data_IF_042433876099
#
_entry.id   IF_042433876099
#
_cell.length_a   1.000
_cell.length_b   1.000
_cell.length_c   1.000
_cell.angle_alpha   90.00
_cell.angle_beta   90.00
_cell.angle_gamma   90.00
#
_symmetry.space_group_name_H-M   'P 1'
#
loop_
_entity.id
_entity.type
_entity.pdbx_description
1 polymer ?
#
# COMPACT_ATOMS: atom_id res chain seq x y z
N UNK A 1 7.78 -34.49 11.65
CA UNK A 1 6.56 -33.79 10.45
C UNK A 1 7.64 -33.20 10.28
N UNK A 2 7.70 -32.61 9.02
CA UNK A 2 8.32 -31.78 8.24
C UNK A 2 8.09 -29.98 9.12
N UNK A 3 8.53 -29.40 8.88
CA UNK A 3 8.30 -28.27 9.13
C UNK A 3 7.71 -27.25 8.54
N UNK A 4 6.33 -27.50 8.13
CA UNK A 4 6.10 -26.66 6.98
C UNK A 4 6.39 -25.23 7.14
N UNK A 5 6.91 -24.58 5.97
CA UNK A 5 7.46 -23.27 6.22
C UNK A 5 6.12 -22.17 5.06
N UNK A 6 5.72 -21.56 6.27
CA UNK A 6 4.30 -20.49 6.17
C UNK A 6 4.83 -18.97 5.96
N UNK A 7 5.91 -18.88 5.90
CA UNK A 7 6.53 -17.69 5.75
C UNK A 7 7.76 -17.48 4.83
N UNK A 8 7.80 -16.81 3.80
CA UNK A 8 8.19 -16.20 2.17
C UNK A 8 8.94 -15.30 2.55
N UNK A 9 10.19 -14.99 2.68
CA UNK A 9 11.21 -13.63 2.44
C UNK A 9 11.46 -13.03 1.14
N UNK A 10 11.64 -11.98 1.36
CA UNK A 10 11.80 -11.45 -0.34
C UNK A 10 12.49 -10.23 0.05
N UNK A 11 13.73 -9.85 -0.74
CA UNK A 11 13.91 -7.98 -1.09
C UNK A 11 15.77 -8.56 -0.97
N UNK A 12 15.97 -7.00 -1.41
CA UNK A 12 17.44 -7.32 -2.06
C UNK A 12 18.05 -8.17 -3.15
N UNK A 13 17.15 -8.33 -3.80
CA UNK A 13 17.70 -9.44 -5.17
C UNK A 13 17.17 -10.89 -5.06
N UNK A 14 16.52 -11.23 -3.77
CA UNK A 14 16.91 -12.54 -3.17
C UNK A 14 15.35 -12.90 -3.05
N UNK A 15 15.29 -14.30 -2.57
CA UNK A 15 13.47 -14.64 -2.19
C UNK A 15 13.47 -16.08 -1.81
N UNK A 16 12.69 -16.31 -1.20
CA UNK A 16 12.65 -17.80 -0.88
C UNK A 16 11.47 -18.57 -1.59
N UNK A 17 10.62 -17.41 -2.25
CA UNK A 17 9.66 -17.86 -2.87
C UNK A 17 10.08 -17.33 -4.41
N UNK A 18 9.20 -17.93 -5.53
CA UNK A 18 8.99 -17.31 -7.20
C UNK A 18 7.81 -17.00 -7.64
N UNK A 19 8.16 -16.67 -9.08
CA UNK A 19 6.41 -16.69 -9.50
C UNK A 19 5.72 -18.01 -9.94
N UNK A 20 6.41 -19.20 -9.72
CA UNK A 20 5.68 -20.31 -10.11
C UNK A 20 4.71 -20.49 -8.80
N UNK A 21 5.15 -19.83 -7.44
CA UNK A 21 4.53 -20.59 -5.94
C UNK A 21 2.91 -19.36 -6.28
N UNK A 22 2.19 -19.33 -6.83
CA UNK A 22 1.01 -18.45 -7.27
C UNK A 22 -0.08 -18.94 -6.49
N UNK A 23 0.08 -20.66 -6.25
CA UNK A 23 -0.86 -21.24 -5.14
C UNK A 23 -1.00 -20.94 -3.75
N UNK A 24 0.61 -20.84 -3.61
CA UNK A 24 1.34 -20.93 -2.47
C UNK A 24 1.29 -19.38 -2.11
N UNK A 25 1.36 -18.55 -2.69
CA UNK A 25 1.78 -17.05 -1.78
C UNK A 25 0.88 -15.74 -2.76
N UNK A 26 -0.03 -17.10 -3.14
CA UNK A 26 -1.06 -15.72 -3.77
C UNK A 26 -0.15 -14.85 -5.41
N UNK A 27 -1.05 -14.26 -5.99
CA UNK A 27 -0.79 -13.47 -7.28
C UNK A 27 0.28 -12.70 -6.35
N UNK A 28 0.29 -12.09 -5.71
CA UNK A 28 0.85 -10.90 -5.03
C UNK A 28 2.27 -10.98 -4.42
N UNK A 29 2.29 -12.33 -3.77
CA UNK A 29 3.37 -12.67 -3.02
C UNK A 29 4.51 -13.02 -4.66
N UNK A 30 3.79 -14.00 -4.71
CA UNK A 30 4.60 -14.86 -6.43
C UNK A 30 5.29 -13.33 -7.20
N UNK A 31 4.84 -12.59 -7.57
CA UNK A 31 5.11 -11.67 -8.76
C UNK A 31 6.08 -10.73 -7.65
N UNK A 32 6.12 -10.20 -6.87
CA UNK A 32 7.15 -9.88 -5.59
C UNK A 32 8.31 -10.82 -4.93
N UNK A 33 8.01 -11.54 -4.90
CA UNK A 33 9.80 -12.85 -4.79
C UNK A 33 9.83 -12.76 -6.40
N UNK A 34 9.57 -12.99 -7.24
CA UNK A 34 9.74 -13.21 -8.85
C UNK A 34 10.48 -11.50 -9.73
N UNK A 35 9.92 -10.43 -8.99
CA UNK A 35 10.41 -9.03 -9.56
C UNK A 35 11.93 -9.24 -8.87
N UNK A 36 11.79 -9.44 -7.43
CA UNK A 36 13.21 -9.31 -6.50
C UNK A 36 14.56 -10.41 -7.41
N UNK A 37 14.05 -11.77 -7.83
CA UNK A 37 14.67 -12.54 -8.24
C UNK A 37 15.62 -12.13 -9.70
N UNK A 38 14.71 -11.33 -10.26
CA UNK A 38 15.16 -10.85 -11.39
C UNK A 38 15.99 -9.28 -11.25
N UNK A 39 16.29 -8.85 -10.11
CA UNK A 39 16.87 -7.91 -9.68
C UNK A 39 16.18 -6.55 -10.36
N UNK A 40 14.88 -6.70 -10.02
CA UNK A 40 14.07 -4.85 -10.02
C UNK A 40 13.99 -4.68 -8.74
N UNK A 41 13.85 -3.45 -8.47
CA UNK A 41 13.83 -2.55 -7.35
C UNK A 41 12.20 -2.75 -6.65
N UNK A 42 12.32 -3.77 -5.47
CA UNK A 42 11.07 -4.21 -4.73
C UNK A 42 11.55 -3.64 -2.91
N UNK A 43 10.46 -3.17 -1.96
CA UNK A 43 10.75 -2.55 -1.00
C UNK A 43 10.59 -4.31 -0.22
N UNK A 44 11.33 -4.35 0.49
CA UNK A 44 11.52 -5.61 1.46
C UNK A 44 10.49 -6.39 2.18
N UNK A 45 10.45 -7.54 2.14
CA UNK A 45 9.19 -7.95 2.64
C UNK A 45 9.45 -9.52 3.02
N UNK A 46 8.25 -9.87 2.94
CA UNK A 46 7.42 -11.52 3.60
C UNK A 46 6.35 -11.67 2.82
N UNK A 47 5.58 -13.16 2.66
CA UNK A 47 4.69 -13.58 2.43
C UNK A 47 4.23 -14.52 3.45
N UNK A 48 3.15 -14.89 3.90
CA UNK A 48 2.22 -15.97 4.76
C UNK A 48 1.38 -16.32 3.71
N UNK A 49 1.43 -17.55 3.85
CA UNK A 49 1.05 -18.32 3.10
C UNK A 49 -0.41 -18.21 3.09
N UNK A 50 -1.40 -18.96 1.75
CA UNK A 50 -2.34 -19.05 1.48
C UNK A 50 -3.44 -20.30 2.27
N UNK A 51 -2.16 -20.99 2.59
CA UNK A 51 -2.56 -22.37 3.62
C UNK A 51 -3.16 -21.54 4.98
N UNK A 52 -2.58 -20.68 5.34
CA UNK A 52 -2.37 -20.30 6.50
C UNK A 52 -3.39 -19.66 7.00
N UNK A 53 -4.76 -19.08 5.76
CA UNK A 53 -5.27 -18.61 5.49
C UNK A 53 -7.19 -19.93 6.40
N UNK A 54 -6.67 -21.37 5.55
CA UNK A 54 -7.84 -22.09 5.77
C UNK A 54 -7.34 -22.40 7.48
N UNK A 55 -6.24 -22.53 8.07
CA UNK A 55 -5.47 -22.52 9.38
C UNK A 55 -6.23 -21.41 10.02
N UNK A 56 -6.36 -20.74 9.73
CA UNK A 56 -7.05 -19.10 10.76
C UNK A 56 -8.22 -19.55 10.85
N UNK A 57 -9.45 -20.31 9.88
CA UNK A 57 -10.68 -20.42 9.65
C UNK A 57 -10.90 -22.08 10.60
N UNK A 58 -9.85 -22.63 10.60
CA UNK A 58 -10.13 -23.61 11.64
C UNK A 58 -9.45 -23.43 13.13
N UNK A 59 -8.66 -22.75 13.52
CA UNK A 59 -7.97 -22.77 14.45
C UNK A 59 -8.47 -21.58 15.33
N UNK A 60 -8.81 -20.66 14.53
CA UNK A 60 -9.04 -19.35 15.26
C UNK A 60 -7.59 -18.22 15.23
N UNK A 61 -7.68 -17.17 15.87
CA UNK A 61 -6.91 -16.15 15.70
C UNK A 61 -5.79 -16.48 16.36
N UNK A 62 -5.83 -16.80 17.97
CA UNK A 62 -5.02 -16.83 18.48
C UNK A 62 -3.95 -18.06 18.63
N UNK A 63 -4.58 -19.35 18.33
CA UNK A 63 -4.14 -20.62 17.50
C UNK A 63 -2.94 -20.30 16.49
N UNK A 64 -3.76 -19.11 15.62
CA UNK A 64 -2.32 -18.81 14.10
C UNK A 64 -1.28 -17.71 14.55
N UNK A 65 -1.53 -16.86 15.34
CA UNK A 65 -1.05 -16.05 15.81
C UNK A 65 0.54 -17.15 16.59
N UNK A 66 0.16 -17.80 17.34
CA UNK A 66 0.75 -18.11 17.96
C UNK A 66 1.90 -19.38 17.21
N UNK A 67 1.13 -19.90 15.90
CA UNK A 67 1.89 -20.72 15.43
C UNK A 67 2.80 -19.71 14.36
N UNK A 68 2.71 -18.80 13.64
CA UNK A 68 3.23 -18.02 13.36
C UNK A 68 4.05 -16.99 13.61
N UNK A 69 4.17 -16.79 15.16
CA UNK A 69 5.35 -16.23 15.62
C UNK A 69 6.54 -16.17 15.60
N UNK A 70 7.52 -17.43 15.68
CA UNK A 70 8.30 -17.35 15.42
C UNK A 70 8.93 -17.00 13.60
N UNK A 71 8.32 -17.66 12.85
CA UNK A 71 8.55 -17.88 11.35
C UNK A 71 8.60 -15.60 10.88
N UNK A 72 7.02 -15.10 11.55
CA UNK A 72 7.06 -13.54 11.54
C UNK A 72 8.36 -12.59 11.97
N UNK A 73 8.75 -13.08 13.18
CA UNK A 73 9.61 -12.53 13.72
C UNK A 73 10.44 -12.45 12.89
N UNK A 74 11.49 -13.98 12.78
CA UNK A 74 12.67 -13.89 11.51
C UNK A 74 12.69 -13.21 10.42
N UNK A 75 11.42 -13.47 9.72
CA UNK A 75 11.12 -12.32 8.57
C UNK A 75 11.32 -10.96 8.71
N UNK A 76 10.78 -10.57 9.85
CA UNK A 76 10.43 -9.09 10.27
C UNK A 76 11.92 -8.75 10.62
N UNK A 77 12.87 -9.42 11.36
CA UNK A 77 14.33 -9.70 11.23
C UNK A 77 14.83 -9.18 9.97
N UNK A 78 14.89 -9.88 9.16
CA UNK A 78 15.28 -9.90 7.56
C UNK A 78 14.74 -8.63 6.97
N UNK A 79 13.88 -8.01 7.42
CA UNK A 79 13.62 -6.59 6.72
C UNK A 79 14.07 -5.56 7.44
N UNK A 80 14.30 -5.65 8.65
CA UNK A 80 14.95 -4.57 9.41
C UNK A 80 16.35 -4.43 8.65
N UNK A 81 17.13 -6.04 8.76
CA UNK A 81 18.81 -5.87 8.38
C UNK A 81 18.80 -5.44 7.07
N UNK A 82 17.53 -5.29 6.12
CA UNK A 82 17.87 -5.11 4.43
C UNK A 82 17.64 -3.20 4.39
N UNK A 83 16.82 -2.68 5.58
CA UNK A 83 16.16 -1.00 5.89
C UNK A 83 17.30 -0.64 6.82
N UNK A 84 17.73 -1.04 7.32
CA UNK A 84 18.60 -0.24 8.62
C UNK A 84 17.92 0.07 9.28
N UNK A 85 16.01 -0.06 9.56
CA UNK A 85 15.26 0.36 10.53
C UNK A 85 14.98 -0.29 11.32
N UNK A 86 13.77 -0.44 12.71
CA UNK A 86 13.60 -1.51 13.46
C UNK A 86 12.46 -1.36 13.61
N UNK A 87 11.09 -2.35 13.86
CA UNK A 87 10.11 -2.24 13.72
C UNK A 87 9.33 -1.97 15.56
N UNK A 88 8.92 -1.11 15.49
CA UNK A 88 8.58 -1.03 17.16
C UNK A 88 9.77 0.07 17.24
N UNK A 89 10.95 0.80 16.48
CA UNK A 89 11.49 1.24 17.36
C UNK A 89 11.47 2.82 17.79
N UNK A 90 12.30 3.61 18.59
CA UNK A 90 11.42 4.49 18.75
C UNK A 90 12.58 6.07 18.15
N UNK A 91 13.26 5.88 17.27
CA UNK A 91 14.43 6.35 17.36
C UNK A 91 14.16 6.21 14.83
N UNK A 92 14.23 4.92 14.96
CA UNK A 92 14.32 4.49 13.34
C UNK A 92 13.08 3.76 13.07
N UNK A 93 11.97 4.09 13.07
CA UNK A 93 11.09 3.11 12.87
C UNK A 93 10.69 2.81 11.70
N UNK A 94 10.57 1.23 11.40
CA UNK A 94 10.48 0.97 10.38
C UNK A 94 8.82 0.34 10.58
N UNK A 95 8.31 1.02 9.56
CA UNK A 95 6.77 0.79 9.45
C UNK A 95 6.58 0.10 7.95
N UNK A 96 5.35 -1.19 7.68
CA UNK A 96 4.82 -2.24 6.80
C UNK A 96 3.67 -1.45 6.85
N UNK A 97 3.43 -2.29 5.47
CA UNK A 97 2.31 -2.44 4.89
C UNK A 97 1.52 -3.76 5.16
N UNK A 98 0.13 -3.98 5.67
CA UNK A 98 -0.03 -5.84 5.40
C UNK A 98 -1.69 -5.29 3.98
N UNK A 99 -0.79 -6.53 3.21
CA UNK A 99 -1.65 -6.53 2.14
C UNK A 99 -2.56 -7.91 1.84
N UNK A 100 -3.62 -8.30 1.34
CA UNK A 100 -3.57 -9.20 0.48
C UNK A 100 -3.15 -9.71 -0.99
N UNK A 101 -3.39 -11.30 -0.87
CA UNK A 101 -2.60 -11.76 -2.12
C UNK A 101 -3.44 -13.15 -2.00
N UNK A 102 -4.57 -12.90 -3.05
CA UNK A 102 -5.54 -13.78 -3.78
C UNK A 102 -5.14 -14.92 -4.61
N UNK A 103 -4.69 -16.02 -5.08
CA UNK A 103 -4.30 -16.51 -6.22
C UNK A 103 -5.04 -16.03 -7.62
N UNK A 104 -6.16 -15.62 -7.45
CA UNK A 104 -7.11 -14.84 -8.30
C UNK A 104 -6.98 -13.17 -8.18
N UNK A 105 -6.60 -12.63 -9.30
CA UNK A 105 -7.41 -10.83 -9.00
C UNK A 105 -8.68 -10.74 -8.11
N UNK A 106 -8.70 -10.06 -7.20
CA UNK A 106 -9.91 -9.85 -6.96
C UNK A 106 -9.67 -8.10 -6.58
N UNK A 107 -10.15 -7.23 -7.28
CA UNK A 107 -9.76 -5.88 -7.45
C UNK A 107 -10.33 -5.24 -6.70
N UNK A 108 -10.10 -4.45 -4.81
CA UNK A 108 -10.99 -3.33 -4.19
C UNK A 108 -11.82 -4.64 -2.85
N UNK A 109 -11.90 -6.04 -2.75
CA UNK A 109 -12.52 -7.19 -2.52
C UNK A 109 -12.42 -7.07 -1.32
N UNK A 110 -10.71 -7.46 -0.98
CA UNK A 110 -10.19 -7.90 0.27
C UNK A 110 -9.38 -6.31 0.98
N UNK A 111 -9.41 -6.49 2.39
CA UNK A 111 -8.82 -5.37 2.44
C UNK A 111 -6.73 -4.95 2.48
N UNK A 112 -7.02 -3.79 2.55
CA UNK A 112 -5.24 -3.16 3.03
C UNK A 112 -5.04 -2.50 4.05
N UNK A 113 -3.93 -2.50 5.13
CA UNK A 113 -3.23 -1.47 5.76
C UNK A 113 -2.01 -1.00 5.41
N UNK A 114 -1.67 -0.14 5.50
CA UNK A 114 -0.58 0.73 6.20
C UNK A 114 0.08 1.62 6.83
N UNK A 115 0.88 1.96 6.86
CA UNK A 115 1.32 2.84 8.10
C UNK A 115 1.98 1.77 9.40
N UNK A 116 1.54 0.31 9.38
CA UNK A 116 1.80 -0.25 10.39
C UNK A 116 3.12 -0.05 11.48
N UNK A 117 3.01 0.29 12.49
CA UNK A 117 4.04 0.37 13.64
C UNK A 117 4.00 2.08 13.64
N UNK A 118 3.19 2.68 13.02
CA UNK A 118 3.39 4.09 13.63
C UNK A 118 2.14 4.26 14.84
N UNK A 119 3.02 5.20 15.59
CA UNK A 119 2.54 5.70 17.27
C UNK A 119 2.93 7.09 17.38
N UNK A 120 2.82 7.32 18.50
CA UNK A 120 2.75 8.39 19.29
C UNK A 120 4.84 8.77 19.33
N UNK A 121 5.48 7.54 19.39
CA UNK A 121 7.11 7.86 19.53
C UNK A 121 7.16 7.66 18.30
N UNK A 122 6.82 7.11 17.46
CA UNK A 122 6.99 6.53 15.93
C UNK A 122 7.20 7.65 15.28
N UNK A 123 5.58 8.56 14.85
CA UNK A 123 5.58 9.82 14.46
C UNK A 123 6.17 10.60 14.47
N UNK A 124 6.97 10.84 15.60
CA UNK A 124 8.03 12.12 15.80
C UNK A 124 9.67 11.72 15.65
N UNK A 125 9.41 10.33 15.28
CA UNK A 125 10.78 10.30 14.64
C UNK A 125 10.45 10.21 12.90
N UNK A 126 9.70 9.66 12.51
CA UNK A 126 9.41 10.19 11.32
C UNK A 126 9.63 11.49 10.53
N UNK A 127 8.86 12.22 11.52
CA UNK A 127 8.51 14.15 11.40
C UNK A 127 10.20 14.54 11.56
N UNK A 128 10.89 13.96 12.55
CA UNK A 128 12.42 14.42 12.51
C UNK A 128 13.27 14.36 11.24
N UNK A 129 13.50 12.67 11.20
CA UNK A 129 14.31 12.05 9.96
C UNK A 129 13.38 12.59 8.80
N UNK A 130 12.72 12.79 8.43
CA UNK A 130 11.89 13.33 6.88
C UNK A 130 11.94 14.93 6.99
N UNK A 131 12.47 15.51 7.65
CA UNK A 131 12.06 17.41 8.15
C UNK A 131 10.89 17.61 7.50
N UNK A 132 9.52 16.86 7.61
CA UNK A 132 8.04 16.76 7.55
C UNK A 132 7.36 16.68 8.44
N UNK A 133 6.86 17.30 8.99
CA UNK A 133 6.26 16.33 10.07
C UNK A 133 4.64 16.54 9.92
N UNK A 134 4.00 17.61 8.76
CA UNK A 134 2.81 17.37 8.62
C UNK A 134 2.75 15.93 7.39
N UNK A 135 3.75 15.62 6.98
CA UNK A 135 3.69 14.21 6.19
C UNK A 135 3.73 13.38 7.25
N UNK A 136 4.49 13.59 7.97
CA UNK A 136 4.30 12.60 9.53
C UNK A 136 2.72 12.25 9.70
N UNK A 137 2.87 13.31 10.46
CA UNK A 137 1.00 13.61 11.10
C UNK A 137 0.07 12.96 10.08
N UNK A 138 0.06 12.69 9.15
CA UNK A 138 -0.82 13.22 7.60
C UNK A 138 -0.91 11.20 7.96
N UNK A 139 0.21 10.93 7.55
CA UNK A 139 0.18 9.09 7.42
C UNK A 139 0.07 8.99 8.82
N UNK A 140 0.25 9.16 10.07
CA UNK A 140 -0.52 8.64 11.56
C UNK A 140 -2.16 8.65 11.38
N UNK A 141 -2.56 10.08 10.90
CA UNK A 141 -4.09 9.85 10.80
C UNK A 141 -4.65 9.54 9.83
N UNK A 142 -4.14 8.95 8.83
CA UNK A 142 -4.42 7.85 7.83
C UNK A 142 -4.29 6.42 8.37
N UNK A 143 -3.53 6.20 8.95
CA UNK A 143 -3.10 4.68 9.71
C UNK A 143 -4.09 4.95 10.66
N UNK A 144 -4.24 5.97 11.94
CA UNK A 144 -5.48 5.54 12.76
C UNK A 144 -6.62 4.72 11.97
N UNK A 145 -7.30 5.79 10.99
CA UNK A 145 -8.39 6.06 10.02
C UNK A 145 -8.58 4.67 9.66
N UNK A 146 -7.53 4.12 9.09
CA UNK A 146 -7.67 2.85 7.87
C UNK A 146 -7.81 1.37 8.92
N UNK A 147 -6.81 1.77 10.24
CA UNK A 147 -7.05 0.94 11.10
C UNK A 147 -8.38 0.76 11.71
N UNK A 148 -9.03 1.64 12.41
CA UNK A 148 -9.96 1.76 12.49
C UNK A 148 -11.03 1.44 11.81
N UNK A 149 -11.00 1.29 10.88
CA UNK A 149 -11.98 0.65 10.06
C UNK A 149 -11.86 -0.55 9.24
N UNK A 150 -10.66 -1.05 9.21
CA UNK A 150 -10.70 -2.35 8.58
C UNK A 150 -10.39 -3.73 9.69
N UNK A 151 -9.32 -2.73 11.22
CA UNK A 151 -9.08 -3.87 12.17
C UNK A 151 -10.26 -3.92 13.31
N UNK A 152 -10.85 -2.77 13.42
CA UNK A 152 -11.60 -2.25 15.02
C UNK A 152 -13.20 -2.43 14.41
N UNK A 153 -13.59 -2.46 13.20
CA UNK A 153 -14.52 -2.84 12.59
C UNK A 153 -15.23 -1.30 12.71
N UNK A 154 -14.70 -0.19 12.86
CA UNK A 154 -15.45 0.92 12.67
C UNK A 154 -16.38 1.59 11.44
N UNK A 155 -15.88 0.75 10.30
CA UNK A 155 -16.28 1.19 8.91
C UNK A 155 -17.97 0.93 9.07
N UNK A 156 -19.08 1.99 8.60
CA UNK A 156 -20.27 1.88 7.97
C UNK A 156 -20.76 1.07 7.97
N UNK A 157 -21.51 0.00 8.38
CA UNK A 157 -22.23 -0.86 7.77
C UNK A 157 -23.76 -0.38 6.94
N UNK A 158 -23.98 0.27 6.75
CA UNK A 158 -25.19 0.77 6.00
C UNK A 158 -24.51 2.76 5.34
N UNK A 159 -25.56 2.45 4.54
CA UNK A 159 -25.16 3.70 3.65
C UNK A 159 -25.63 4.95 4.35
N UNK A 160 -26.59 4.19 5.87
CA UNK A 160 -27.19 5.84 6.38
C UNK A 160 -26.30 5.97 7.35
N UNK A 161 -25.26 5.19 7.38
CA UNK A 161 -24.74 4.83 8.63
C UNK A 161 -23.34 6.02 8.33
N UNK A 162 -23.10 7.59 8.94
CA UNK A 162 -21.54 7.88 8.75
C UNK A 162 -20.40 7.26 9.06
N UNK A 163 -19.30 7.35 8.71
CA UNK A 163 -17.52 7.13 8.98
C UNK A 163 -17.42 8.16 10.03
N UNK A 164 -17.32 7.80 10.94
CA UNK A 164 -16.93 8.54 12.47
C UNK A 164 -15.43 9.48 11.97
N UNK A 165 -14.88 8.33 11.12
CA UNK A 165 -13.47 9.85 11.16
C UNK A 165 -13.82 10.65 9.93
N UNK A 166 -14.34 10.41 8.94
CA UNK A 166 -14.96 11.23 7.89
C UNK A 166 -16.07 12.53 8.70
N UNK A 167 -16.79 12.25 9.88
CA UNK A 167 -17.49 13.49 10.22
C UNK A 167 -16.37 14.45 11.46
N UNK A 168 -15.29 13.57 11.88
CA UNK A 168 -14.64 14.19 12.41
C UNK A 168 -13.08 15.32 11.66
N UNK A 169 -13.16 14.47 10.48
CA UNK A 169 -12.43 15.76 9.37
C UNK A 169 -12.98 16.86 9.10
N UNK A 170 -14.54 16.39 8.51
CA UNK A 170 -15.05 17.58 7.93
C UNK A 170 -15.63 18.52 8.98
N UNK A 171 -16.12 18.18 9.71
CA UNK A 171 -15.96 18.92 11.11
C UNK A 171 -14.52 19.95 11.56
N UNK A 172 -13.62 19.02 11.57
CA UNK A 172 -12.30 20.13 11.57
C UNK A 172 -12.00 21.04 10.04
N UNK A 173 -12.28 20.67 8.97
CA UNK A 173 -11.83 21.41 7.72
C UNK A 173 -12.70 22.65 8.04
N UNK A 174 -14.36 22.38 8.47
CA UNK A 174 -15.44 23.72 8.88
C UNK A 174 -14.93 24.35 9.58
N UNK A 175 -14.33 23.93 10.66
CA UNK A 175 -14.07 24.91 11.67
C UNK A 175 -12.47 25.46 11.54
N UNK A 176 -11.71 25.61 10.32
CA UNK A 176 -10.50 25.99 9.95
C UNK A 176 -10.83 26.50 8.79
N UNK A 177 -11.84 26.56 8.23
CA UNK A 177 -12.48 27.07 6.62
C UNK A 177 -11.64 26.70 5.82
N UNK A 178 -10.79 25.63 5.74
CA UNK A 178 -10.35 24.81 4.90
C UNK A 178 -11.29 23.59 4.10
N UNK A 179 -10.78 23.88 2.62
CA UNK A 179 -11.84 22.69 1.83
C UNK A 179 -11.13 21.27 1.98
N UNK A 180 -9.86 21.32 1.10
CA UNK A 180 -9.07 20.29 1.63
C UNK A 180 -8.39 19.19 2.71
N UNK A 181 -8.06 18.62 2.58
CA UNK A 181 -7.15 17.51 3.50
C UNK A 181 -5.89 17.82 3.48
N UNK A 182 -5.19 18.52 2.59
CA UNK A 182 -4.21 18.62 2.25
C UNK A 182 -3.51 20.25 2.54
N UNK A 183 -4.75 21.25 3.21
CA UNK A 183 -4.63 22.36 3.40
C UNK A 183 -4.82 22.15 5.03
N UNK A 184 -4.85 21.61 5.64
CA UNK A 184 -4.70 21.08 7.00
C UNK A 184 -3.20 21.16 7.67
N UNK A 185 -2.84 22.16 8.28
CA UNK A 185 -1.60 22.34 9.08
C UNK A 185 -1.35 21.19 10.30
N UNK A 186 0.15 20.63 10.44
CA UNK A 186 0.16 20.13 11.44
C UNK A 186 0.00 20.05 12.82
N UNK A 187 -0.43 20.87 13.34
CA UNK A 187 -1.48 21.21 14.37
C UNK A 187 -2.87 20.56 14.35
N UNK A 188 -3.11 21.06 13.12
CA UNK A 188 -4.72 20.04 12.57
C UNK A 188 -4.60 18.90 12.81
N UNK A 189 -3.63 18.23 12.19
CA UNK A 189 -3.45 16.99 11.82
C UNK A 189 -3.17 16.05 13.32
N UNK A 190 -2.71 16.70 14.22
CA UNK A 190 -2.23 16.44 15.87
C UNK A 190 -3.67 16.04 16.23
N UNK A 191 -4.43 17.42 16.14
CA UNK A 191 -5.72 17.55 16.63
C UNK A 191 -6.65 15.90 16.07
N UNK A 192 -6.33 16.09 14.96
CA UNK A 192 -7.13 14.61 14.26
C UNK A 192 -6.75 13.45 14.86
N UNK A 193 -5.97 13.24 14.95
CA UNK A 193 -5.14 12.12 15.69
C UNK A 193 -5.77 12.10 16.63
N UNK A 194 -5.37 12.74 17.92
CA UNK A 194 -6.34 12.93 19.31
C UNK A 194 -7.88 12.38 19.02
N UNK A 195 -8.60 13.33 18.59
CA UNK A 195 -9.91 13.14 18.08
C UNK A 195 -10.52 11.98 17.63
N UNK A 196 -9.31 11.08 16.68
CA UNK A 196 -9.83 9.57 15.77
C UNK A 196 -9.72 8.26 17.24
N UNK A 197 -8.13 8.82 18.00
CA UNK A 197 -8.02 8.03 19.17
C UNK A 197 -9.25 8.27 20.60
N UNK A 198 -10.06 8.81 20.18
CA UNK A 198 -10.76 9.40 21.33
C UNK A 198 -12.28 8.73 20.43
N UNK A 199 -12.32 8.25 19.21
CA UNK A 199 -13.91 8.10 18.72
C UNK A 199 -13.06 6.30 18.27
N UNK A 200 -12.02 6.06 18.51
CA UNK A 200 -11.88 4.41 18.80
C UNK A 200 -11.92 3.76 20.12
N UNK A 201 -11.96 4.76 20.95
CA UNK A 201 -11.89 4.56 22.75
C UNK A 201 -13.54 4.33 22.77
N UNK A 202 -14.07 5.39 22.09
CA UNK A 202 -15.49 5.45 22.39
C UNK A 202 -16.71 4.75 21.95
N UNK A 203 -15.65 4.09 20.68
CA UNK A 203 -16.14 3.31 19.75
C UNK A 203 -16.35 1.43 20.46
N UNK A 204 -15.02 0.94 20.63
CA UNK A 204 -14.34 -0.38 21.03
C UNK A 204 -14.04 -0.33 22.65
N UNK A 205 -14.54 0.45 23.62
CA UNK A 205 -14.02 0.50 24.69
C UNK A 205 -12.34 0.44 25.42
N UNK A 206 -11.68 0.37 24.10
CA UNK A 206 -10.35 0.20 24.73
C UNK A 206 -9.71 1.33 23.76
N UNK A 207 -8.13 1.72 24.13
CA UNK A 207 -7.69 2.55 23.78
C UNK A 207 -7.29 1.89 22.03
N UNK A 208 -6.82 2.96 21.66
CA UNK A 208 -5.77 2.77 20.17
C UNK A 208 -4.61 2.00 20.28
N UNK A 209 -4.07 0.72 19.99
CA UNK A 209 -3.30 -0.07 19.83
C UNK A 209 -1.71 0.72 19.78
N UNK A 210 -0.93 1.11 20.56
CA UNK A 210 0.69 1.62 20.66
C UNK A 210 1.73 0.34 20.52
N UNK A 211 1.46 -0.65 20.54
CA UNK A 211 2.65 -1.64 20.57
C UNK A 211 2.43 -2.13 19.32
N UNK A 212 3.58 -1.62 18.37
CA UNK A 212 3.04 -2.34 16.50
C UNK A 212 3.27 -3.73 16.38
N UNK A 213 3.83 -4.45 17.47
CA UNK A 213 3.59 -5.90 16.72
C UNK A 213 2.02 -6.44 17.34
N UNK A 214 0.93 -5.60 18.16
CA UNK A 214 -0.47 -5.78 18.31
C UNK A 214 -0.96 -5.17 16.98
N UNK A 215 0.16 -4.27 16.47
CA UNK A 215 -0.93 -3.82 15.40
C UNK A 215 -0.78 -4.49 14.21
N UNK A 216 0.54 -4.89 13.83
CA UNK A 216 0.67 -5.93 12.90
C UNK A 216 -0.04 -7.52 13.02
N UNK A 217 -0.23 -7.91 14.58
CA UNK A 217 -0.88 -9.39 14.53
C UNK A 217 -2.80 -8.90 13.93
N UNK A 218 -2.95 -7.53 14.50
CA UNK A 218 -4.23 -7.07 14.04
C UNK A 218 -4.49 -7.30 12.56
N UNK A 219 -3.77 -6.35 12.13
CA UNK A 219 -3.99 -6.25 10.91
C UNK A 219 -3.55 -7.63 9.48
N UNK A 220 -2.69 -8.59 10.16
CA UNK A 220 -2.83 -9.80 9.54
C UNK A 220 -3.90 -10.76 9.34
N UNK A 221 -4.58 -10.68 11.10
CA UNK A 221 -5.71 -11.46 11.22
C UNK A 221 -6.84 -10.65 10.28
N UNK A 222 -6.96 -9.06 10.49
CA UNK A 222 -8.28 -8.82 9.57
C UNK A 222 -7.79 -8.89 7.79
N UNK A 223 -6.87 -8.89 7.49
CA UNK A 223 -6.77 -9.42 5.79
C UNK A 223 -7.22 -10.73 6.17
N UNK A 224 -6.90 -11.54 6.92
CA UNK A 224 -7.78 -13.32 6.78
C UNK A 224 -9.19 -12.97 6.80
N UNK A 225 -9.70 -12.34 7.66
CA UNK A 225 -11.07 -12.26 7.99
C UNK A 225 -11.50 -11.13 6.45
N UNK A 226 -11.24 -10.50 5.90
CA UNK A 226 -11.53 -10.08 4.42
C UNK A 226 -11.79 -10.93 3.72
N UNK A 227 -11.06 -12.46 3.49
CA UNK A 227 -11.39 -12.98 3.11
C UNK A 227 -12.68 -13.61 2.97
N UNK A 228 -13.26 -13.82 3.77
CA UNK A 228 -15.35 -13.69 4.05
C UNK A 228 -16.09 -12.54 4.36
N UNK A 229 -15.24 -11.45 3.93
CA UNK A 229 -16.29 -10.42 4.03
C UNK A 229 -17.76 -10.46 3.13
N UNK A 230 -18.24 -10.20 2.79
CA UNK A 230 -19.41 -10.14 2.12
C UNK A 230 -19.45 -9.83 0.87
N UNK A 231 -18.57 -8.38 0.43
CA UNK A 231 -17.62 -8.29 -1.10
C UNK A 231 -16.86 -9.17 -1.91
N UNK A 232 -16.09 -10.01 -0.93
CA UNK A 232 -15.28 -11.04 -1.27
C UNK A 232 -15.93 -11.82 -1.64
N UNK A 233 -17.01 -12.53 -0.75
CA UNK A 233 -17.74 -13.54 -1.10
C UNK A 233 -18.61 -13.57 -2.22
N UNK A 234 -19.46 -12.42 -2.33
CA UNK A 234 -19.94 -12.31 -3.56
C UNK A 234 -19.38 -11.82 -4.98
N UNK A 235 -18.09 -11.78 -5.37
CA UNK A 235 -17.33 -11.68 -6.23
C UNK A 235 -16.42 -12.52 -6.39
N UNK A 236 -16.08 -13.85 -5.41
CA UNK A 236 -15.98 -15.14 -5.53
C UNK A 236 -16.71 -16.00 -6.55
N UNK A 237 -18.18 -16.05 -5.88
CA UNK A 237 -19.22 -16.67 -6.45
C UNK A 237 -19.41 -16.01 -7.87
N UNK A 238 -19.31 -14.92 -7.93
CA UNK A 238 -19.84 -14.67 -9.79
C UNK A 238 -18.35 -14.79 -10.40
N UNK A 239 -17.19 -15.13 -10.12
CA UNK A 239 -16.56 -15.54 -10.31
C UNK A 239 -15.72 -17.17 -10.54
N UNK A 240 -16.56 -17.89 -9.71
CA UNK A 240 -16.77 -18.99 -9.87
C UNK A 240 -14.84 -19.30 -9.31
N UNK A 241 -14.52 -18.66 -8.23
CA UNK A 241 -13.30 -18.66 -7.31
C UNK A 241 -13.57 -19.26 -6.31
N UNK A 242 -12.98 -20.40 -5.99
CA UNK A 242 -13.18 -22.12 -5.20
C UNK A 242 -12.90 -21.17 -2.99
N UNK A 243 -13.70 -21.28 -2.56
CA UNK A 243 -13.40 -20.38 -1.11
C UNK A 243 -12.46 -21.19 -0.11
N UNK A 244 -11.88 -22.72 -0.54
CA UNK A 244 -10.77 -23.12 0.27
C UNK A 244 -9.59 -22.68 -0.16
N UNK A 245 -9.77 -21.96 -1.61
CA UNK A 245 -8.17 -21.37 -1.93
C UNK A 245 -7.68 -20.14 -0.90
N UNK A 246 -8.43 -19.31 -0.27
CA UNK A 246 -7.70 -18.27 0.97
C UNK A 246 -7.31 -17.61 0.34
N UNK A 247 -6.49 -16.53 0.99
CA UNK A 247 -5.57 -15.25 0.65
C UNK A 247 -4.30 -15.01 1.28
N UNK A 248 -3.69 -15.11 0.79
CA UNK A 248 -2.06 -14.68 1.12
C UNK A 248 -2.32 -13.51 2.41
N UNK A 249 -0.95 -13.37 2.72
CA UNK A 249 -0.98 -12.09 3.43
C UNK A 249 0.70 -11.42 3.26
N UNK A 250 1.00 -10.33 2.50
CA UNK A 250 2.08 -9.36 1.83
C UNK A 250 1.90 -8.68 3.12
N UNK A 251 3.24 -8.32 3.78
CA UNK A 251 4.07 -7.34 4.62
C UNK A 251 4.91 -7.30 4.26
N UNK A 252 5.31 -5.60 4.22
CA UNK A 252 6.25 -5.30 2.99
C UNK A 252 6.52 -3.56 3.83
N UNK A 253 7.74 -3.14 3.92
CA UNK A 253 8.74 -2.08 4.02
C UNK A 253 7.76 -1.12 3.72
N UNK A 254 7.16 -0.43 3.91
CA UNK A 254 6.47 0.83 3.25
C UNK A 254 7.83 2.32 2.59
N UNK A 255 7.04 2.51 1.58
CA UNK A 255 7.76 3.60 0.49
C UNK A 255 6.80 4.49 0.42
N UNK A 256 7.08 6.26 0.25
CA UNK A 256 6.24 6.90 0.37
C UNK A 256 6.64 8.24 -1.13
N UNK A 257 5.55 7.70 -1.71
CA UNK A 257 5.51 8.95 -2.98
C UNK A 257 4.45 10.38 -2.20
N UNK A 258 4.67 10.71 -1.00
CA UNK A 258 4.23 11.78 -0.36
C UNK A 258 4.92 12.75 0.44
N UNK A 259 5.94 12.32 0.22
CA UNK A 259 7.74 12.87 0.95
C UNK A 259 8.01 14.61 0.50
N UNK A 260 7.69 14.55 0.00
CA UNK A 260 7.64 16.03 -1.03
C UNK A 260 7.44 16.07 -2.54
N UNK A 261 8.34 16.96 -3.16
CA UNK A 261 8.07 17.07 -4.53
C UNK A 261 9.38 16.35 -5.44
N UNK A 262 10.27 15.81 -4.85
CA UNK A 262 11.22 14.52 -5.28
C UNK A 262 10.21 13.21 -5.32
N UNK A 263 9.32 13.15 -4.54
CA UNK A 263 8.31 11.77 -4.22
C UNK A 263 6.93 11.58 -4.90
N UNK A 264 6.53 10.61 -5.67
CA UNK A 264 5.62 10.55 -6.23
C UNK A 264 4.69 9.15 -6.58
N UNK A 265 3.97 8.70 -6.81
CA UNK A 265 3.23 7.70 -6.67
C UNK A 265 2.68 7.15 -8.33
N UNK A 266 2.08 6.31 -8.78
CA UNK A 266 1.51 6.22 -10.01
C UNK A 266 1.66 4.88 -10.27
N UNK A 267 0.52 4.72 -11.79
CA UNK A 267 0.37 2.96 -12.61
C UNK A 267 0.91 3.40 -13.53
N UNK A 268 1.40 2.13 -14.02
CA UNK A 268 2.36 1.80 -15.41
C UNK A 268 1.58 0.94 -16.30
N UNK A 269 1.47 1.27 -17.80
CA UNK A 269 1.08 -0.01 -18.76
C UNK A 269 2.03 -0.51 -20.19
N UNK A 270 3.01 -1.44 -19.74
CA UNK A 270 3.71 -1.98 -20.44
C UNK A 270 3.23 -1.25 -22.25
N UNK A 271 1.75 -1.39 -22.67
CA UNK A 271 1.45 -1.43 -23.78
C UNK A 271 0.13 -0.44 -23.11
N UNK A 272 -0.54 0.19 -24.55
CA UNK A 272 -1.82 0.47 -24.34
C UNK A 272 -3.07 -0.87 -24.70
N UNK A 273 -3.59 -0.36 -23.24
CA UNK A 273 -4.35 -1.48 -22.73
C UNK A 273 -6.10 -1.89 -23.23
N UNK A 274 -5.70 -0.80 -24.09
CA UNK A 274 -7.21 -0.91 -25.17
C UNK A 274 -6.96 -0.79 -26.33
N UNK A 275 -6.13 -0.99 -26.79
CA UNK A 275 -5.30 -1.07 -28.42
C UNK A 275 -4.68 -2.39 -28.62
N UNK A 276 -3.77 -2.54 -27.86
CA UNK A 276 -2.41 -3.53 -27.52
C UNK A 276 -1.07 -2.86 -28.07
N UNK A 277 -1.45 -1.96 -29.05
CA UNK A 277 0.03 -1.30 -29.38
C UNK A 277 1.28 -1.37 -28.59
N UNK A 278 2.47 -1.60 -29.44
CA UNK A 278 3.35 -1.22 -28.33
C UNK A 278 4.10 0.27 -27.96
N UNK A 279 2.98 1.10 -26.64
CA UNK A 279 2.99 2.19 -26.43
C UNK A 279 2.97 2.51 -24.84
N UNK A 280 4.34 2.37 -24.37
CA UNK A 280 4.04 2.66 -22.54
C UNK A 280 3.26 3.91 -22.82
N UNK A 281 2.57 3.95 -21.31
CA UNK A 281 1.61 4.37 -21.10
C UNK A 281 1.23 4.69 -19.36
N UNK A 282 1.00 5.92 -18.72
CA UNK A 282 0.84 5.70 -17.42
C UNK A 282 0.26 6.79 -16.59
N UNK A 283 0.19 7.33 -15.44
CA UNK A 283 -0.14 8.31 -14.91
C UNK A 283 0.58 8.36 -13.47
N UNK A 284 1.10 9.57 -12.83
CA UNK A 284 1.50 10.12 -11.92
C UNK A 284 1.06 11.11 -10.93
N UNK A 285 0.87 11.05 -10.04
CA UNK A 285 0.94 12.18 -9.06
C UNK A 285 1.98 12.57 -7.89
N UNK A 286 2.56 13.70 -8.56
CA UNK A 286 3.56 14.14 -7.18
C UNK A 286 3.07 14.12 -5.52
N UNK A 287 3.95 13.89 -4.70
CA UNK A 287 4.07 14.38 -3.07
C UNK A 287 2.24 13.63 -3.20
N UNK A 288 1.83 11.78 -3.57
CA UNK A 288 0.64 11.47 -3.35
C UNK A 288 1.20 10.20 -3.13
N UNK A 289 -0.18 9.64 -1.99
CA UNK A 289 0.16 7.96 -1.78
C UNK A 289 -0.70 7.32 -2.86
N UNK A 290 -0.47 6.17 -3.08
CA UNK A 290 -1.40 5.49 -4.22
C UNK A 290 -2.79 5.35 -4.35
N UNK A 291 -3.45 5.64 -2.99
CA UNK A 291 -4.59 6.37 -2.74
C UNK A 291 -5.14 7.21 -3.45
N UNK A 292 -4.58 8.01 -3.20
CA UNK A 292 -4.56 9.37 -3.98
C UNK A 292 -5.21 9.05 -5.71
N UNK A 293 -4.04 8.19 -5.85
CA UNK A 293 -4.05 8.08 -7.54
C UNK A 293 -5.68 7.79 -7.84
N UNK A 294 -6.10 6.44 -7.09
CA UNK A 294 -7.22 5.72 -7.02
C UNK A 294 -8.29 6.03 -7.01
N UNK A 295 -8.78 7.29 -6.16
CA UNK A 295 -9.77 8.15 -5.22
C UNK A 295 -10.14 9.34 -6.11
N UNK A 296 -9.37 9.71 -7.01
CA UNK A 296 -9.50 11.00 -8.16
C UNK A 296 -9.75 11.79 -7.55
N UNK A 297 -9.10 12.27 -6.88
CA UNK A 297 -9.20 13.66 -6.33
C UNK A 297 -8.58 14.82 -6.61
N UNK A 298 -7.43 14.28 -7.39
CA UNK A 298 -6.38 14.81 -8.04
C UNK A 298 -6.26 14.78 -9.02
N UNK A 299 -6.13 15.89 -10.73
CA UNK A 299 -5.96 15.07 -11.80
C UNK A 299 -4.44 14.46 -12.04
N UNK A 300 -4.18 13.42 -12.09
CA UNK A 300 -3.01 12.63 -12.49
C UNK A 300 -2.49 13.35 -13.55
N UNK A 301 -0.90 13.25 -13.37
CA UNK A 301 -0.17 13.51 -14.79
C UNK A 301 0.29 12.44 -15.71
N UNK A 302 0.35 12.15 -16.81
CA UNK A 302 1.07 11.54 -17.53
C UNK A 302 2.75 11.16 -17.28
N UNK A 303 3.10 9.87 -17.73
CA UNK A 303 4.14 9.47 -17.32
C UNK A 303 5.78 9.91 -19.07
N UNK A 304 4.88 9.64 -20.06
CA UNK A 304 5.46 10.12 -20.93
C UNK A 304 5.17 11.71 -21.62
N UNK A 305 5.88 12.57 -22.28
CA UNK A 305 5.92 13.66 -22.79
C UNK A 305 5.03 13.59 -24.30
N UNK A 306 4.84 12.49 -24.51
CA UNK A 306 4.13 12.38 -25.53
C UNK A 306 3.03 12.03 -25.11
N UNK A 307 2.74 10.72 -24.33
CA UNK A 307 1.08 10.85 -23.56
C UNK A 307 0.59 12.08 -23.32
N UNK A 308 1.38 13.17 -22.27
CA UNK A 308 1.19 14.75 -21.86
C UNK A 308 0.88 15.35 -22.84
N UNK A 309 1.39 15.34 -24.24
CA UNK A 309 1.04 16.27 -25.12
C UNK A 309 -0.14 15.67 -25.75
N UNK A 310 -0.22 14.37 -26.08
CA UNK A 310 -1.89 13.74 -26.90
C UNK A 310 -2.88 14.31 -25.54
N UNK A 311 -2.72 14.22 -24.26
CA UNK A 311 -3.73 14.39 -23.33
C UNK A 311 -4.33 15.72 -23.15
N UNK A 312 -2.88 16.94 -23.22
CA UNK A 312 -3.63 18.01 -22.95
C UNK A 312 -3.85 18.38 -24.54
N UNK A 313 -4.38 17.46 -25.68
CA UNK A 313 -4.60 18.09 -26.92
C UNK A 313 -6.27 17.59 -26.62
N UNK A 314 -6.33 16.91 -26.27
CA UNK A 314 -7.83 16.04 -25.90
C UNK A 314 -7.80 17.23 -25.09
N UNK A 315 -8.04 17.74 -23.96
CA UNK A 315 -8.63 18.71 -22.84
C UNK A 315 -8.15 20.34 -23.63
N UNK A 316 -7.87 20.66 -25.05
CA UNK A 316 -7.48 21.56 -25.48
C UNK A 316 -6.79 22.59 -24.79
N UNK A 317 -5.85 22.19 -23.75
CA UNK A 317 -4.39 22.74 -22.90
C UNK A 317 -3.54 22.59 -24.13
N UNK A 318 -3.43 23.98 -24.05
CA UNK A 318 -2.00 24.97 -24.91
C UNK A 318 -0.68 24.33 -24.41
N UNK A 319 0.52 23.88 -25.23
CA UNK A 319 1.41 23.09 -24.72
C UNK A 319 2.40 23.90 -23.70
N UNK A 320 2.35 25.35 -23.57
CA UNK A 320 2.92 26.37 -22.45
C UNK A 320 2.21 26.18 -21.00
N UNK A 321 0.99 25.52 -21.23
CA UNK A 321 0.04 25.78 -19.54
C UNK A 321 0.31 24.02 -19.44
N UNK A 322 0.32 23.28 -20.40
CA UNK A 322 0.78 22.01 -19.80
C UNK A 322 1.89 21.39 -19.34
N UNK A 323 3.02 22.09 -20.09
CA UNK A 323 4.71 21.97 -19.78
C UNK A 323 4.38 23.14 -18.22
N UNK A 324 3.89 24.28 -17.70
CA UNK A 324 3.39 24.71 -16.51
C UNK A 324 2.80 23.75 -15.42
N UNK A 325 1.27 23.03 -15.38
CA UNK A 325 0.70 23.07 -15.05
C UNK A 325 0.47 21.23 -14.58
N UNK A 326 0.95 20.42 -15.69
CA UNK A 326 1.00 19.22 -16.06
C UNK A 326 1.48 18.55 -16.38
N UNK A 327 3.28 18.68 -16.27
CA UNK A 327 4.47 18.40 -16.27
C UNK A 327 4.48 17.05 -16.54
N UNK A 328 4.95 15.79 -17.72
CA UNK A 328 5.24 15.02 -17.54
C UNK A 328 6.16 14.00 -16.45
N UNK A 329 6.09 12.65 -16.27
CA UNK A 329 7.54 12.29 -15.07
C UNK A 329 8.60 12.87 -15.94
N UNK A 330 8.90 12.35 -17.35
CA UNK A 330 9.86 12.64 -17.65
C UNK A 330 10.49 13.69 -17.98
N UNK A 331 9.61 14.81 -17.77
CA UNK A 331 10.30 16.12 -17.46
C UNK A 331 10.79 16.35 -15.82
N UNK A 332 9.77 15.87 -15.18
CA UNK A 332 9.98 16.15 -13.67
C UNK A 332 11.00 15.12 -12.96
N UNK A 333 10.98 14.39 -13.32
CA UNK A 333 12.04 13.12 -12.41
C UNK A 333 12.54 12.07 -14.16
N UNK A 334 13.29 12.62 -14.68
CA UNK A 334 13.94 11.92 -16.11
C UNK A 334 14.80 10.47 -15.61
N UNK A 335 15.56 10.70 -14.61
CA UNK A 335 15.86 9.06 -14.44
C UNK A 335 15.20 8.12 -13.95
N UNK A 336 14.05 8.30 -13.13
CA UNK A 336 12.94 7.12 -12.63
C UNK A 336 12.18 6.91 -13.79
N UNK A 337 11.94 8.13 -14.52
CA UNK A 337 10.88 7.81 -15.68
C UNK A 337 11.97 6.56 -16.80
N UNK A 338 13.32 7.01 -16.98
CA UNK A 338 13.61 6.02 -18.07
C UNK A 338 13.98 4.81 -17.29
N UNK A 339 14.49 4.60 -16.13
CA UNK A 339 14.33 3.24 -15.20
C UNK A 339 12.95 2.72 -15.39
N UNK A 340 11.89 3.47 -15.16
CA UNK A 340 10.22 2.68 -15.16
C UNK A 340 10.17 1.97 -16.26
N UNK A 341 10.64 2.51 -17.61
CA UNK A 341 10.27 2.58 -18.66
C UNK A 341 11.03 0.98 -19.45
N UNK A 342 12.69 1.46 -18.74
CA UNK A 342 13.57 -0.18 -18.91
C UNK A 342 12.94 -1.42 -18.15
N UNK A 343 12.21 -0.86 -16.67
CA UNK A 343 11.80 -2.33 -16.12
C UNK A 343 10.40 -2.63 -16.79
N UNK A 344 9.50 -1.82 -17.51
CA UNK A 344 8.28 -2.25 -18.01
C UNK A 344 8.90 -3.19 -19.20
N UNK A 345 9.53 -2.47 -20.00
CA UNK A 345 10.57 -3.64 -21.23
C UNK A 345 10.53 -5.28 -20.50
N UNK A 346 11.61 -4.86 -19.91
CA UNK A 346 12.10 -5.93 -18.89
C UNK A 346 10.65 -6.95 -18.46
N UNK A 347 9.82 -6.21 -17.60
CA UNK A 347 9.18 -7.50 -17.35
C UNK A 347 7.99 -8.01 -18.88
N UNK A 348 8.07 -7.33 -19.28
CA UNK A 348 7.08 -8.06 -20.27
C UNK A 348 8.17 -9.23 -21.27
N UNK A 349 9.14 -8.45 -21.45
CA UNK A 349 10.18 -9.30 -22.17
C UNK A 349 10.04 -10.82 -21.20
N UNK A 350 9.97 -10.61 -19.75
CA UNK A 350 10.17 -11.87 -18.82
C UNK A 350 8.85 -12.75 -19.15
N UNK A 351 8.12 -11.97 -18.91
CA UNK A 351 6.74 -12.83 -18.77
C UNK A 351 5.99 -12.96 -20.28
N UNK A 352 6.52 -12.12 -21.13
CA UNK A 352 5.81 -12.68 -22.51
C UNK A 352 4.37 -12.02 -22.51
N UNK A 353 4.19 -10.95 -21.86
CA UNK A 353 2.52 -10.58 -21.97
C UNK A 353 2.65 -8.80 -21.19
N UNK A 354 1.83 -8.15 -21.72
CA UNK A 354 1.86 -6.70 -21.45
C UNK A 354 1.53 -6.94 -19.38
N UNK A 355 2.47 -6.05 -19.32
CA UNK A 355 2.31 -5.44 -17.54
C UNK A 355 1.76 -4.06 -16.98
N UNK A 356 0.70 -4.54 -16.29
CA UNK A 356 -0.05 -3.53 -15.22
C UNK A 356 0.81 -3.15 -13.71
N UNK A 357 1.60 -2.10 -13.99
CA UNK A 357 2.17 -2.27 -12.94
C UNK A 357 2.14 -0.78 -11.66
N UNK A 358 2.52 -0.88 -10.63
CA UNK A 358 2.54 0.00 -9.69
C UNK A 358 3.52 0.14 -9.36
N UNK A 359 3.99 1.68 -8.72
CA UNK A 359 5.18 2.20 -8.99
C UNK A 359 4.75 3.28 -7.49
N UNK A 360 6.07 3.45 -6.75
CA UNK A 360 6.60 4.93 -5.95
C UNK A 360 7.54 4.90 -6.06
N UNK A 361 8.09 6.53 -6.36
CA UNK A 361 9.49 7.33 -6.38
C UNK A 361 9.30 7.99 -4.55
N UNK A 362 10.71 7.24 -3.81
CA UNK A 362 10.40 8.05 -2.29
C UNK A 362 11.97 8.93 -3.13
N UNK A 363 11.81 10.20 -2.53
CA UNK A 363 13.16 10.94 -2.66
C UNK A 363 13.94 10.67 -3.72
N UNK A 364 13.32 10.59 -5.03
CA UNK A 364 14.45 9.98 -6.11
C UNK A 364 14.22 8.86 -6.53
N UNK A 365 14.13 7.82 -5.51
CA UNK A 365 14.30 6.53 -5.60
C UNK A 365 13.01 5.32 -6.17
N UNK A 366 13.34 5.23 -7.53
CA UNK A 366 12.19 3.71 -8.10
C UNK A 366 12.15 3.10 -7.39
N UNK A 367 10.44 2.20 -6.85
CA UNK A 367 10.16 1.27 -6.24
C UNK A 367 8.87 0.68 -7.01
N UNK A 368 9.32 -0.78 -7.94
CA UNK A 368 7.82 -1.39 -8.00
C UNK A 368 6.76 -2.11 -6.76
N UNK A 369 5.84 -1.35 -6.59
CA UNK A 369 5.09 -2.22 -5.46
C UNK A 369 4.38 -3.31 -6.44
N UNK A 370 3.85 -3.78 -7.58
CA UNK A 370 2.92 -4.76 -8.17
C UNK A 370 3.37 -4.65 -9.57
N UNK A 371 3.17 -5.79 -9.63
CA UNK A 371 2.94 -6.48 -11.56
C UNK A 371 2.07 -6.99 -11.36
#
# INVERSE_FOLDING_TARGET
MADVKRVYTFGNKEAEGNGKMRELLGGKGANLAEMNLIGIPVPPGFTITTEVCAEFYKHGKEAVIEMLRPEVERAMKNIEKLTGMKFGDKEMPLLVSVRSGARASMPGMMDTILNLGMNDQAVEAVAKRTGNPRFAWDSYRRFVQMYGDVVLGMKPVSKEDHDPFEVIIEEQKEKKGVKNDTDLTTDDLKELVRNFKAAVKKYTGKDFPESAWDQLWGGICAVFDSWMNERAILYRRMNQIPEEWGTAVNVQAMVYGNMGNNSATGVAFSRDAATGENIFNGEYLINAQGEDVVAGVRTPQQITIEGSRRWAALQGISEEERAAKYPALEETMPDCAAELISIAHKLEDYYKDMQDMEFTIQDGKLWMLQT
#
